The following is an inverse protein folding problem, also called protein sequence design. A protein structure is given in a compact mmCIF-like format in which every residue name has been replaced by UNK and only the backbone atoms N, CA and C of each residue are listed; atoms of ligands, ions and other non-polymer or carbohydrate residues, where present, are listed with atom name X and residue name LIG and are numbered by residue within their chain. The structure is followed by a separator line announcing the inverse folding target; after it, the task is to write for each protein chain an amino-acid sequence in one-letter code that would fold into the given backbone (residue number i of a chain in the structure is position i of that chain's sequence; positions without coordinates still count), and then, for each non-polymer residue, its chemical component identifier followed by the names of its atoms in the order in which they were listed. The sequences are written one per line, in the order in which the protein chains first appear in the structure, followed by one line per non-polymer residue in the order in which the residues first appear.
data_IF_210775606416
#
_entry.id   IF_210775606416
#
_cell.length_a   1.000
_cell.length_b   1.000
_cell.length_c   1.000
_cell.angle_alpha   90.00
_cell.angle_beta   90.00
_cell.angle_gamma   90.00
#
_symmetry.space_group_name_H-M   'P 1'
#
loop_
_entity.id
_entity.type
_entity.pdbx_description
1 polymer ?
#
# COMPACT_ATOMS: atom_id res chain seq x y z
N UNK A 1 19.88 16.41 21.74
CA UNK A 1 18.99 17.32 20.72
C UNK A 1 19.84 17.07 19.62
N UNK A 2 19.41 16.02 18.62
CA UNK A 2 20.06 15.58 17.21
C UNK A 2 17.83 15.23 16.47
N UNK A 3 17.93 16.18 15.45
CA UNK A 3 17.17 16.05 14.39
C UNK A 3 17.76 16.15 13.63
N UNK A 4 17.55 15.29 12.38
CA UNK A 4 18.31 15.18 10.86
C UNK A 4 18.39 13.47 10.78
N UNK A 5 18.07 12.64 10.31
CA UNK A 5 17.29 12.95 8.74
C UNK A 5 16.26 12.21 8.13
N UNK A 6 14.76 11.89 8.38
CA UNK A 6 13.71 11.08 7.95
C UNK A 6 13.78 11.31 6.42
N UNK A 7 14.45 11.01 5.55
CA UNK A 7 14.79 11.39 4.03
C UNK A 7 13.28 11.33 3.29
N UNK A 8 12.59 12.58 3.08
CA UNK A 8 11.73 13.09 2.22
C UNK A 8 12.68 12.62 1.16
N UNK A 9 12.52 11.11 0.17
CA UNK A 9 13.67 11.09 -0.87
C UNK A 9 13.13 11.63 -1.85
N UNK A 10 13.72 12.82 -2.09
CA UNK A 10 13.38 13.44 -3.77
C UNK A 10 13.88 12.92 -4.93
N UNK A 11 14.04 11.69 -5.14
CA UNK A 11 14.49 10.57 -6.23
C UNK A 11 14.17 9.74 -6.49
N UNK A 12 12.88 9.54 -7.39
CA UNK A 12 12.22 8.18 -8.52
C UNK A 12 13.22 7.18 -7.82
N UNK A 13 12.77 6.84 -5.80
CA UNK A 13 13.25 5.50 -5.71
C UNK A 13 11.92 4.53 -5.72
N UNK A 14 10.55 4.18 -6.69
CA UNK A 14 9.91 3.37 -6.39
C UNK A 14 9.87 2.51 -5.89
N UNK A 15 11.14 1.92 -5.83
CA UNK A 15 11.14 0.48 -5.51
C UNK A 15 11.47 0.23 -3.81
N UNK A 16 11.72 1.01 -2.63
CA UNK A 16 11.09 0.92 -1.78
C UNK A 16 10.62 1.47 -0.75
N UNK A 17 9.32 2.17 -1.41
CA UNK A 17 7.62 2.64 -0.75
C UNK A 17 7.13 1.44 -0.25
N UNK A 18 6.60 1.75 0.43
CA UNK A 18 5.38 0.69 1.26
C UNK A 18 4.24 0.95 0.72
N UNK A 19 4.40 2.26 0.39
CA UNK A 19 2.84 2.89 -0.22
C UNK A 19 3.24 3.96 -1.13
N UNK A 20 2.45 4.13 -3.01
CA UNK A 20 2.32 5.14 -4.00
C UNK A 20 1.15 5.39 -3.96
N UNK A 21 1.16 6.48 -4.16
CA UNK A 21 -0.27 7.34 -4.58
C UNK A 21 -0.56 7.01 -6.08
N UNK A 22 -2.12 7.00 -6.23
CA UNK A 22 -2.68 6.97 -7.82
C UNK A 22 -2.11 7.84 -8.70
N UNK A 23 -1.99 8.98 -7.74
CA UNK A 23 -0.94 10.26 -8.57
C UNK A 23 0.79 9.94 -9.46
N UNK A 24 1.10 9.07 -8.64
CA UNK A 24 2.65 8.94 -9.20
C UNK A 24 2.68 7.45 -9.71
N UNK A 25 1.38 6.43 -10.02
CA UNK A 25 1.45 5.52 -10.64
C UNK A 25 1.19 5.58 -11.82
N UNK A 26 1.22 4.35 -12.90
CA UNK A 26 1.19 4.43 -14.00
C UNK A 26 0.63 3.13 -14.79
N UNK A 27 -0.32 2.46 -15.67
CA UNK A 27 -0.30 1.29 -15.94
C UNK A 27 0.83 0.56 -16.15
N UNK A 28 2.01 0.91 -16.04
CA UNK A 28 3.58 0.40 -16.02
C UNK A 28 3.98 -0.38 -14.89
N UNK A 29 3.47 0.22 -14.17
CA UNK A 29 3.88 0.17 -12.44
C UNK A 29 3.29 -1.18 -11.99
N UNK A 30 2.61 -2.39 -12.61
CA UNK A 30 2.31 -3.46 -12.31
C UNK A 30 2.92 -3.86 -11.57
N UNK A 31 4.28 -4.25 -11.51
CA UNK A 31 5.29 -5.00 -10.64
C UNK A 31 5.25 -4.22 -9.16
N UNK A 32 4.77 -2.99 -8.96
CA UNK A 32 4.73 -2.30 -7.77
C UNK A 32 3.59 -2.30 -7.44
N UNK A 33 2.25 -2.10 -7.47
CA UNK A 33 0.75 -2.01 -8.25
C UNK A 33 -0.20 -3.00 -7.71
N UNK A 34 0.46 -4.23 -8.85
CA UNK A 34 -0.18 -5.15 -9.21
C UNK A 34 -1.36 -4.26 -10.29
N UNK A 35 -1.73 -5.77 -11.01
CA UNK A 35 -2.51 -5.51 -12.25
C UNK A 35 -3.83 -4.52 -12.01
N UNK A 36 -4.78 -4.42 -10.47
CA UNK A 36 -5.81 -3.89 -10.47
C UNK A 36 -5.12 -2.14 -10.06
N UNK A 37 -4.36 -2.00 -9.28
CA UNK A 37 -3.52 -0.71 -8.56
C UNK A 37 -3.43 -0.02 -9.37
N UNK A 38 -2.40 -0.50 -10.61
CA UNK A 38 -2.00 0.10 -11.75
C UNK A 38 -3.58 0.17 -12.67
N UNK A 39 -4.41 -0.29 -12.95
CA UNK A 39 -5.35 0.31 -13.56
C UNK A 39 -5.88 1.37 -12.88
N UNK A 40 -6.49 1.34 -11.65
CA UNK A 40 -6.89 2.25 -10.74
C UNK A 40 -6.40 4.04 -10.76
N UNK A 41 -4.87 3.58 -10.69
CA UNK A 41 -3.99 4.46 -11.30
C UNK A 41 -4.22 5.28 -12.11
N UNK A 42 -4.24 4.99 -13.38
CA UNK A 42 -4.68 5.35 -14.98
C UNK A 42 -5.68 5.59 -14.84
N UNK A 43 -6.70 5.09 -14.29
CA UNK A 43 -7.93 5.87 -14.20
C UNK A 43 -8.36 7.16 -13.74
N UNK A 44 -7.61 7.30 -12.54
CA UNK A 44 -7.52 8.38 -11.68
C UNK A 44 -6.39 9.51 -12.29
N UNK A 45 -5.18 9.74 -12.84
CA UNK A 45 -4.96 10.10 -14.03
C UNK A 45 -5.73 10.41 -15.36
N UNK A 46 -6.36 9.95 -16.02
CA UNK A 46 -7.26 9.73 -17.10
C UNK A 46 -8.72 10.80 -16.74
N UNK A 47 -8.81 11.31 -15.07
CA UNK A 47 -9.58 12.24 -14.42
C UNK A 47 -10.81 11.44 -14.63
N UNK A 48 -11.10 10.21 -14.75
CA UNK A 48 -12.39 9.79 -13.73
C UNK A 48 -12.31 10.07 -12.64
N UNK A 49 -13.97 9.89 -11.86
CA UNK A 49 -14.34 10.25 -10.95
C UNK A 49 -13.90 9.28 -9.81
N UNK A 50 -12.55 9.10 -9.87
CA UNK A 50 -11.88 8.04 -8.81
C UNK A 50 -11.14 8.65 -7.31
N UNK A 51 -11.67 8.84 -6.18
CA UNK A 51 -11.08 9.25 -4.96
C UNK A 51 -9.85 9.61 -4.91
N UNK A 52 -9.12 10.31 -4.41
CA UNK A 52 -7.77 10.16 -4.42
C UNK A 52 -7.34 9.10 -3.01
N UNK A 53 -6.41 8.27 -3.54
CA UNK A 53 -5.74 7.03 -3.06
C UNK A 53 -4.71 6.64 -3.30
N UNK A 54 -4.55 5.59 -2.30
CA UNK A 54 -2.75 5.25 -2.87
C UNK A 54 -2.99 3.39 -3.03
N UNK A 55 -1.67 2.86 -3.07
CA UNK A 55 -1.67 1.26 -2.87
C UNK A 55 -0.73 1.07 -1.88
N UNK A 56 -0.43 -0.57 -1.16
CA UNK A 56 0.15 -0.90 -0.71
C UNK A 56 0.76 -1.50 -1.61
N UNK A 57 2.62 -1.60 -1.84
CA UNK A 57 2.96 -2.03 -2.54
C UNK A 57 3.59 -3.04 -2.21
N UNK A 58 4.10 -3.96 -3.93
CA UNK A 58 4.11 -5.13 -3.68
C UNK A 58 5.51 -5.44 -2.85
N UNK A 59 6.83 -4.63 -3.08
CA UNK A 59 7.57 -4.66 -1.83
C UNK A 59 7.36 -4.48 -0.37
N UNK A 60 6.29 -3.58 -0.31
CA UNK A 60 5.77 -3.59 1.26
C UNK A 60 5.40 -4.79 1.92
N UNK A 61 5.20 -5.84 0.94
CA UNK A 61 4.50 -7.27 1.27
C UNK A 61 5.32 -8.01 1.63
N UNK A 62 6.69 -8.08 0.86
CA UNK A 62 7.72 -8.77 0.36
C UNK A 62 8.55 -8.19 2.15
N UNK A 63 8.97 -7.04 2.37
CA UNK A 63 9.33 -6.14 3.60
C UNK A 63 8.28 -7.39 4.69
N UNK A 64 7.38 -7.16 5.16
CA UNK A 64 6.47 -7.70 6.09
C UNK A 64 6.74 -8.94 5.97
N UNK A 65 6.86 -10.07 5.14
CA UNK A 65 6.95 -11.43 5.01
C UNK A 65 8.58 -11.92 5.81
N UNK A 66 9.71 -10.86 5.26
CA UNK A 66 10.60 -10.88 5.50
C UNK A 66 11.06 -10.47 7.13
N UNK A 67 10.29 -9.28 7.38
CA UNK A 67 10.78 -9.11 9.02
C UNK A 67 10.17 -10.24 10.02
N UNK A 68 8.87 -10.50 9.33
CA UNK A 68 7.92 -11.75 10.34
C UNK A 68 8.31 -12.83 10.52
N UNK A 69 9.48 -13.10 9.61
CA UNK A 69 9.89 -14.48 9.45
C UNK A 69 8.97 -15.59 8.86
N UNK A 70 7.47 -14.82 8.14
CA UNK A 70 6.84 -16.04 7.60
C UNK A 70 7.11 -16.51 6.57
N UNK A 71 7.69 -16.12 5.62
CA UNK A 71 8.39 -16.94 4.45
C UNK A 71 9.03 -18.30 4.89
N UNK A 72 9.98 -18.33 5.71
CA UNK A 72 10.20 -19.96 6.40
C UNK A 72 9.36 -20.45 7.03
N UNK A 73 8.25 -20.07 7.75
CA UNK A 73 7.08 -20.71 7.85
C UNK A 73 6.47 -21.31 6.93
N UNK A 74 5.93 -20.53 6.27
CA UNK A 74 5.51 -20.98 4.93
C UNK A 74 6.13 -22.12 3.96
N UNK A 75 7.42 -21.53 3.65
CA UNK A 75 8.06 -22.75 2.74
C UNK A 75 7.74 -24.02 3.61
N UNK A 76 8.29 -23.67 4.47
CA UNK A 76 8.01 -25.17 5.64
C UNK A 76 7.06 -26.14 5.34
N UNK A 77 5.95 -25.77 6.10
CA UNK A 77 4.62 -26.04 5.41
C UNK A 77 4.52 -26.73 3.93
N UNK A 78 4.82 -25.70 3.06
CA UNK A 78 4.88 -26.43 1.62
C UNK A 78 5.91 -27.55 1.05
N UNK A 79 6.80 -27.76 2.06
CA UNK A 79 7.43 -28.87 2.03
C UNK A 79 7.18 -30.40 1.60
N UNK A 80 5.84 -30.16 2.76
CA UNK A 80 5.18 -31.40 3.12
C UNK A 80 3.90 -31.54 2.23
N UNK A 81 3.73 -31.01 1.56
CA UNK A 81 2.16 -31.12 1.04
C UNK A 81 2.25 -32.16 0.18
N UNK A 82 0.96 -32.91 -0.16
CA UNK A 82 0.60 -33.67 -1.09
C UNK A 82 -0.53 -32.84 -2.03
N UNK A 83 0.04 -32.40 -3.11
CA UNK A 83 -0.96 -31.73 -4.20
C UNK A 83 -2.45 -32.14 -4.69
N UNK A 84 -2.15 -33.82 -4.70
CA UNK A 84 -3.52 -34.43 -4.51
C UNK A 84 -4.39 -34.52 -3.75
N UNK A 85 -3.92 -34.12 -2.64
CA UNK A 85 -5.06 -34.20 -1.30
C UNK A 85 -5.75 -32.55 -1.00
N UNK A 86 -6.76 -32.95 -1.13
CA UNK A 86 -7.30 -31.38 -1.24
C UNK A 86 -7.45 -31.30 0.24
N UNK A 87 -7.86 -32.22 1.08
CA UNK A 87 -8.48 -31.67 2.62
C UNK A 87 -6.74 -30.89 3.16
N UNK A 88 -5.83 -31.72 2.93
CA UNK A 88 -4.54 -31.23 3.29
C UNK A 88 -4.24 -29.74 2.54
N UNK A 89 -4.30 -29.55 1.52
CA UNK A 89 -4.22 -28.55 0.71
C UNK A 89 -5.26 -27.17 1.62
N UNK A 90 -6.47 -27.55 2.00
CA UNK A 90 -7.39 -27.21 2.54
C UNK A 90 -6.61 -26.21 3.93
N UNK A 91 -6.44 -27.49 4.85
CA UNK A 91 -5.97 -27.42 6.14
C UNK A 91 -4.52 -26.36 6.10
N UNK A 92 -4.03 -26.63 5.03
CA UNK A 92 -2.34 -26.05 5.03
C UNK A 92 -2.66 -24.31 4.92
N UNK A 93 -3.29 -24.53 3.91
CA UNK A 93 -3.92 -23.13 3.45
C UNK A 93 -4.71 -22.31 4.69
N UNK A 94 -5.37 -22.59 5.52
CA UNK A 94 -5.92 -22.07 6.59
C UNK A 94 -4.99 -21.98 7.87
N UNK A 95 -4.25 -22.81 7.82
CA UNK A 95 -3.23 -22.55 8.65
C UNK A 95 -2.36 -21.65 8.23
N UNK A 96 -1.75 -20.87 6.87
CA UNK A 96 -0.94 -20.09 6.54
C UNK A 96 -1.96 -18.41 6.74
N UNK A 97 -3.21 -18.67 6.11
CA UNK A 97 -4.06 -17.65 6.48
C UNK A 97 -3.39 -16.99 8.33
N UNK A 98 -3.93 -18.22 8.80
CA UNK A 98 -3.87 -18.01 10.50
C UNK A 98 -2.28 -17.13 10.95
N UNK A 99 -1.46 -17.69 10.08
CA UNK A 99 -0.08 -17.28 10.36
C UNK A 99 0.14 -15.62 9.65
N UNK A 100 -0.61 -15.10 8.92
CA UNK A 100 -0.47 -13.71 8.40
C UNK A 100 -1.52 -13.06 9.37
N UNK A 101 -2.41 -13.70 9.47
CA UNK A 101 -3.64 -12.76 10.75
C UNK A 101 -3.22 -12.59 11.92
N UNK A 102 -2.20 -13.59 12.69
CA UNK A 102 -1.48 -13.45 13.82
C UNK A 102 -0.06 -12.73 13.71
N UNK A 103 0.37 -12.37 13.04
CA UNK A 103 1.61 -11.56 12.34
C UNK A 103 1.52 -9.98 12.46
N UNK A 104 2.04 -9.37 13.61
CA UNK A 104 2.66 -8.47 13.51
C UNK A 104 3.49 -7.61 12.47
N UNK A 105 2.38 -6.62 11.80
CA UNK A 105 2.31 -5.07 10.86
C UNK A 105 4.04 -4.87 11.51
N UNK A 106 5.14 -4.52 10.79
CA UNK A 106 6.43 -3.79 11.26
C UNK A 106 6.17 -2.29 11.73
N UNK A 107 6.43 -1.43 13.10
CA UNK A 107 6.03 -0.74 13.00
C UNK A 107 6.51 0.78 11.96
N UNK A 108 7.16 0.66 11.61
CA UNK A 108 7.61 1.63 10.38
C UNK A 108 6.98 1.62 9.12
N UNK A 109 6.08 0.28 8.94
CA UNK A 109 5.13 0.36 7.61
C UNK A 109 3.64 0.62 8.34
N UNK A 110 3.37 0.20 9.75
CA UNK A 110 2.39 0.46 10.42
C UNK A 110 2.13 2.40 9.81
N UNK A 111 3.25 2.68 10.81
CA UNK A 111 3.45 4.75 10.47
C UNK A 111 3.00 4.80 9.11
N UNK A 112 3.83 4.74 8.09
CA UNK A 112 3.98 4.87 7.06
C UNK A 112 2.51 5.32 6.47
N UNK A 113 1.88 4.13 6.58
CA UNK A 113 0.16 3.40 6.23
C UNK A 113 -0.60 4.39 6.66
N UNK A 114 -0.67 4.68 8.40
CA UNK A 114 -1.20 5.40 8.85
C UNK A 114 -1.21 6.97 8.38
N UNK A 115 -0.30 7.47 8.12
CA UNK A 115 0.08 8.50 7.88
C UNK A 115 -0.45 9.15 6.57
N UNK A 116 -0.18 8.13 5.51
CA UNK A 116 -1.21 8.19 4.42
C UNK A 116 -2.45 7.81 4.19
N UNK A 117 -2.85 7.09 4.78
CA UNK A 117 -4.11 7.45 5.89
C UNK A 117 -5.17 8.20 6.19
N UNK A 118 -4.40 8.96 7.17
CA UNK A 118 -4.72 10.72 7.56
C UNK A 118 -4.68 11.61 6.57
N UNK A 119 -3.93 11.69 5.54
CA UNK A 119 -4.00 12.40 4.73
C UNK A 119 -5.28 12.62 3.49
N UNK A 120 -5.82 11.19 3.93
CA UNK A 120 -6.80 11.14 2.75
C UNK A 120 -8.05 11.35 4.16
N UNK A 121 -8.39 11.13 5.16
CA UNK A 121 -8.97 11.89 6.30
C UNK A 121 -9.21 13.17 6.52
N UNK A 122 -8.26 13.87 5.83
CA UNK A 122 -7.92 15.16 6.40
C UNK A 122 -8.97 15.65 4.95
N UNK A 123 -10.29 16.59 5.64
CA UNK A 123 -10.96 16.77 4.83
C UNK A 123 -10.61 18.04 4.80
N UNK A 124 -10.70 18.97 3.36
CA UNK A 124 -10.55 20.20 2.63
C UNK A 124 -11.68 21.49 3.61
N UNK A 125 -12.29 21.43 4.64
CA UNK A 125 -12.18 22.59 5.00
C UNK A 125 -11.77 22.84 6.34
N UNK A 126 -10.08 22.18 6.44
CA UNK A 126 -8.89 22.56 7.37
C UNK A 126 -8.37 23.63 6.25
N UNK A 127 -9.08 24.99 6.17
CA UNK A 127 -8.22 25.85 5.92
C UNK A 127 -6.95 26.28 6.88
N UNK A 128 -5.74 26.00 7.29
CA UNK A 128 -4.85 26.37 7.40
C UNK A 128 -3.31 25.48 7.51
N UNK A 129 -2.26 26.06 6.87
CA UNK A 129 -1.20 25.84 6.14
C UNK A 129 -0.73 24.59 5.43
N UNK A 130 -1.36 24.65 4.18
CA UNK A 130 -0.96 23.98 2.53
C UNK A 130 -0.29 25.06 1.72
N UNK A 131 0.93 24.33 1.47
CA UNK A 131 1.75 25.12 0.62
C UNK A 131 0.71 25.21 -0.67
N UNK A 132 1.07 26.19 -1.12
CA UNK A 132 1.02 26.79 -2.92
C UNK A 132 0.22 25.85 -3.82
N UNK A 133 1.02 24.53 -3.55
CA UNK A 133 0.66 23.49 -4.48
C UNK A 133 -0.71 22.90 -4.31
N UNK A 134 -0.99 23.02 -3.23
CA UNK A 134 -2.61 22.36 -2.91
C UNK A 134 -3.60 23.27 -2.94
N UNK A 135 -3.60 24.75 -2.97
CA UNK A 135 -4.65 25.86 -3.16
C UNK A 135 -4.98 25.50 -4.65
N UNK A 136 -4.16 25.11 -5.37
CA UNK A 136 -4.24 24.70 -6.89
C UNK A 136 -5.15 23.63 -7.56
N UNK A 137 -5.63 22.50 -6.54
CA UNK A 137 -5.88 21.46 -6.55
C UNK A 137 -7.43 21.38 -5.99
N UNK A 138 -7.42 22.60 -5.31
CA UNK A 138 -9.02 22.49 -4.53
C UNK A 138 -9.66 23.62 -5.32
N UNK A 139 -9.12 24.12 -6.16
CA UNK A 139 -10.07 24.90 -7.42
C UNK A 139 -10.42 24.00 -8.77
N UNK A 140 -10.91 22.86 -8.54
CA UNK A 140 -10.84 21.96 -9.91
C UNK A 140 -11.43 20.75 -9.42
N UNK A 141 -11.82 20.75 -7.99
CA UNK A 141 -12.55 19.14 -8.28
C UNK A 141 -14.05 19.09 -7.28
N UNK A 142 -14.88 19.13 -8.35
CA UNK A 142 -16.22 19.30 -8.17
C UNK A 142 -16.65 17.38 -7.27
N UNK A 143 -16.94 17.44 -6.60
CA UNK A 143 -18.09 15.64 -5.49
C UNK A 143 -17.06 15.31 -5.31
N UNK A 144 -18.00 14.66 -3.86
CA UNK A 144 -17.56 14.02 -2.83
C UNK A 144 -17.04 12.59 -2.74
N UNK A 145 -16.21 11.90 -2.18
CA UNK A 145 -15.73 10.26 -2.70
C UNK A 145 -16.57 9.72 -1.75
N UNK A 146 -16.83 8.57 -2.60
CA UNK A 146 -17.75 7.08 -1.78
C UNK A 146 -16.61 5.55 -2.14
N UNK A 147 -16.32 4.96 -1.10
CA UNK A 147 -15.75 4.26 -0.94
C UNK A 147 -15.79 2.54 -1.23
N UNK A 148 -15.56 2.19 -2.05
CA UNK A 148 -15.39 0.55 -2.45
C UNK A 148 -14.82 -0.44 -2.39
#
# INVERSE_FOLDING_TARGET
MNKEDVAVDNGNNKEAAFIMWFSELSNKDILIAGGKGASLAEMYKSNFPIPPGFVITAQAYVYFIEKTGLANKIKKMLESIDIDNTNELNDISTAIRNLFEDAKIPDEMEMVVKEAYDILGTDKNSETNIKKSALDILKHSHELPFVA
#
